data_IF_785991191564
#
_entry.id   IF_785991191564
#
_cell.length_a   1.000
_cell.length_b   1.000
_cell.length_c   1.000
_cell.angle_alpha   90.00
_cell.angle_beta   90.00
_cell.angle_gamma   90.00
#
_symmetry.space_group_name_H-M   'P 1'
#
loop_
_entity.id
_entity.type
_entity.pdbx_description
1 polymer ?
#
# COMPACT_ATOMS: atom_id res chain seq x y z
N UNK A 1 -11.89 2.68 -6.30
CA UNK A 1 -12.23 1.55 -5.14
C UNK A 1 -12.49 0.17 -5.95
N UNK A 2 -12.29 -1.05 -5.54
CA UNK A 2 -12.44 -2.05 -5.81
C UNK A 2 -14.88 -2.30 -5.27
N UNK A 3 -14.92 -2.24 -5.89
CA UNK A 3 -16.62 -2.27 -5.99
C UNK A 3 -16.90 -3.74 -5.17
N UNK A 4 -17.91 -3.91 -4.61
CA UNK A 4 -18.12 -5.31 -3.59
C UNK A 4 -18.28 -6.00 -4.63
N UNK A 5 -19.12 -5.83 -5.98
CA UNK A 5 -19.56 -6.65 -7.11
C UNK A 5 -18.32 -7.60 -7.33
N UNK A 6 -16.92 -6.44 -7.82
CA UNK A 6 -15.67 -7.01 -8.61
C UNK A 6 -14.98 -7.75 -7.59
N UNK A 7 -15.30 -7.54 -5.82
CA UNK A 7 -14.60 -8.45 -5.00
C UNK A 7 -14.93 -9.84 -4.80
N UNK A 8 -16.93 -9.23 -5.29
CA UNK A 8 -17.59 -11.43 -5.62
C UNK A 8 -17.11 -12.09 -6.78
N UNK A 9 -16.83 -11.28 -7.39
CA UNK A 9 -16.36 -11.98 -8.90
C UNK A 9 -15.79 -12.84 -8.56
N UNK A 10 -14.30 -12.29 -7.75
CA UNK A 10 -13.24 -12.94 -7.78
C UNK A 10 -13.01 -14.21 -6.60
N UNK A 11 -14.20 -14.14 -5.59
CA UNK A 11 -14.27 -15.03 -4.62
C UNK A 11 -15.14 -16.11 -5.75
N UNK A 12 -15.73 -16.40 -6.36
CA UNK A 12 -16.32 -17.06 -7.02
C UNK A 12 -15.30 -17.94 -8.08
N UNK A 13 -14.08 -17.22 -8.50
CA UNK A 13 -13.22 -17.76 -9.28
C UNK A 13 -12.29 -18.22 -8.62
N UNK A 14 -12.38 -18.07 -7.24
CA UNK A 14 -11.15 -18.69 -6.17
C UNK A 14 -11.56 -20.21 -6.19
N UNK A 15 -10.09 -20.98 -6.38
CA UNK A 15 -10.15 -22.31 -6.50
C UNK A 15 -10.69 -22.93 -4.62
N UNK A 16 -11.72 -23.84 -4.73
CA UNK A 16 -12.05 -23.93 -3.43
C UNK A 16 -11.14 -25.45 -2.43
N UNK A 17 -10.20 -25.38 -3.28
CA UNK A 17 -9.05 -26.80 -2.05
C UNK A 17 -7.93 -25.76 -1.50
N UNK A 18 -7.32 -26.19 -0.51
CA UNK A 18 -6.94 -25.42 0.53
C UNK A 18 -5.11 -25.00 0.10
N UNK A 19 -4.72 -25.47 -1.11
CA UNK A 19 -3.60 -25.65 -1.41
C UNK A 19 -3.87 -24.35 -3.08
N UNK A 20 -4.73 -24.41 -3.59
CA UNK A 20 -5.20 -23.64 -4.96
C UNK A 20 -4.76 -21.95 -4.77
N UNK A 21 -4.44 -21.49 -3.29
CA UNK A 21 -4.60 -20.07 -2.97
C UNK A 21 -2.83 -19.86 -3.37
N UNK A 22 -1.85 -20.56 -3.11
CA UNK A 22 -0.80 -20.59 -2.88
C UNK A 22 -0.32 -19.51 -4.56
N UNK A 23 -0.72 -20.01 -5.12
CA UNK A 23 -0.53 -19.00 -6.40
C UNK A 23 -1.14 -17.51 -6.64
N UNK A 24 -1.96 -17.18 -5.95
CA UNK A 24 -2.27 -15.98 -5.77
C UNK A 24 -1.77 -15.06 -4.50
N UNK A 25 -0.60 -16.24 -4.07
CA UNK A 25 -0.28 -15.15 -2.53
C UNK A 25 0.47 -14.43 -3.09
N UNK A 26 0.52 -12.91 -3.05
CA UNK A 26 1.49 -11.76 -2.97
C UNK A 26 2.85 -12.03 -2.55
N UNK A 27 3.70 -12.06 -3.12
CA UNK A 27 5.37 -11.80 -3.51
C UNK A 27 5.55 -10.68 -2.14
N UNK A 28 6.50 -11.27 -0.94
CA UNK A 28 6.88 -10.63 -0.01
C UNK A 28 8.27 -9.97 -0.95
N UNK A 29 8.18 -8.25 -1.05
CA UNK A 29 9.49 -8.14 -1.42
C UNK A 29 9.95 -7.58 0.09
N UNK A 30 10.81 -8.65 0.27
CA UNK A 30 11.81 -8.26 1.52
C UNK A 30 13.15 -7.42 1.21
N UNK A 31 13.30 -6.91 0.27
CA UNK A 31 14.31 -5.98 -0.54
C UNK A 31 14.31 -4.81 0.42
N UNK A 32 15.45 -4.19 0.64
CA UNK A 32 16.02 -2.47 1.16
C UNK A 32 16.51 -1.94 0.43
N UNK A 33 16.19 -0.37 0.64
CA UNK A 33 16.57 0.39 -0.28
C UNK A 33 17.74 1.01 0.64
N UNK A 34 18.47 1.37 -0.48
CA UNK A 34 19.37 2.30 -0.23
C UNK A 34 19.86 2.77 1.25
N UNK A 35 18.52 3.09 1.46
CA UNK A 35 18.45 3.72 2.92
C UNK A 35 18.02 2.93 4.23
N UNK A 36 18.04 1.68 3.61
CA UNK A 36 17.88 0.61 4.48
C UNK A 36 16.63 -0.05 4.77
N UNK A 37 15.04 1.48 4.91
CA UNK A 37 13.48 0.87 4.59
C UNK A 37 13.79 -0.31 3.59
N UNK A 38 12.40 -1.12 4.00
CA UNK A 38 11.61 -2.08 3.13
C UNK A 38 11.12 -1.37 1.47
N UNK A 39 11.55 -1.98 0.85
CA UNK A 39 10.57 -1.34 -0.85
C UNK A 39 9.17 -1.76 -0.72
N UNK A 40 8.88 -2.69 -0.02
CA UNK A 40 7.46 -2.51 0.08
C UNK A 40 6.79 -0.97 0.81
N UNK A 41 7.40 -1.21 2.19
CA UNK A 41 7.49 0.05 2.90
C UNK A 41 7.33 1.26 2.30
N UNK A 42 8.01 1.63 1.86
CA UNK A 42 8.18 3.12 1.14
C UNK A 42 7.28 2.90 -0.45
N UNK A 43 7.41 1.57 -1.17
CA UNK A 43 6.09 1.52 -2.11
C UNK A 43 4.85 2.06 -1.98
N UNK A 44 4.43 1.23 -0.84
CA UNK A 44 3.02 1.73 0.06
C UNK A 44 2.86 2.71 0.54
N UNK A 45 3.61 3.72 0.97
CA UNK A 45 3.39 5.14 1.27
C UNK A 45 2.28 6.16 0.31
N UNK A 46 2.60 6.00 -1.19
CA UNK A 46 1.17 6.75 -2.05
C UNK A 46 0.42 6.18 -1.79
N UNK A 47 -0.03 5.21 -2.04
CA UNK A 47 -1.48 4.42 -1.67
C UNK A 47 -2.21 5.35 -0.26
N UNK A 48 -1.35 4.55 0.77
CA UNK A 48 -1.40 5.17 1.71
C UNK A 48 -2.22 6.75 2.13
N UNK A 49 -1.18 7.67 1.52
CA UNK A 49 -1.61 9.07 1.28
C UNK A 49 -2.74 9.16 0.85
N UNK A 50 -3.56 8.11 -0.15
CA UNK A 50 -4.52 8.54 -1.56
C UNK A 50 -5.83 8.12 -0.46
N UNK A 51 -5.23 6.95 0.50
CA UNK A 51 -6.71 6.32 1.26
C UNK A 51 -7.26 7.55 2.34
N UNK A 52 -6.00 7.59 2.90
CA UNK A 52 -6.17 8.95 3.97
C UNK A 52 -6.99 9.79 3.51
N UNK A 53 -6.69 10.98 2.10
CA UNK A 53 -7.21 11.85 1.74
C UNK A 53 -8.61 11.21 1.10
N UNK A 54 -9.05 10.32 1.20
CA UNK A 54 -10.29 9.94 0.51
C UNK A 54 -11.13 10.18 1.23
N UNK A 55 -10.82 9.37 2.63
CA UNK A 55 -11.71 9.60 4.05
C UNK A 55 -11.82 10.65 4.77
N UNK A 56 -10.44 11.70 4.65
CA UNK A 56 -10.55 12.87 5.64
C UNK A 56 -10.60 13.98 4.69
N UNK A 57 -10.18 14.07 3.61
CA UNK A 57 -10.34 15.07 2.40
C UNK A 57 -8.88 16.24 2.95
N UNK A 58 -7.74 15.74 3.08
CA UNK A 58 -6.82 16.54 4.01
C UNK A 58 -6.11 15.25 3.66
N UNK A 59 -4.50 16.30 2.90
CA UNK A 59 -3.23 15.94 3.38
C UNK A 59 -3.19 15.16 4.24
N UNK A 60 -1.96 14.09 4.11
CA UNK A 60 -1.31 13.57 5.41
C UNK A 60 -0.18 14.96 6.15
N UNK A 61 -0.21 15.56 7.08
CA UNK A 61 0.89 16.46 7.73
C UNK A 61 2.10 15.87 7.14
N UNK A 62 2.53 14.86 7.13
CA UNK A 62 3.88 14.37 7.30
C UNK A 62 4.20 14.28 5.33
N UNK A 63 2.87 14.19 4.75
CA UNK A 63 3.61 14.62 3.25
C UNK A 63 3.38 15.70 2.89
N UNK A 64 2.63 16.27 3.50
CA UNK A 64 2.87 18.16 3.50
C UNK A 64 4.03 18.50 3.57
N UNK A 65 4.44 18.19 4.87
CA UNK A 65 6.06 18.68 5.57
C UNK A 65 7.00 18.02 4.60
N UNK A 66 6.89 16.98 3.77
CA UNK A 66 8.07 16.42 3.23
C UNK A 66 7.86 17.35 1.83
N UNK A 67 7.08 17.69 0.86
CA UNK A 67 6.73 18.63 -0.01
C UNK A 67 7.31 19.77 -0.05
N UNK A 68 6.59 20.29 1.22
CA UNK A 68 7.35 22.10 1.00
C UNK A 68 8.76 22.15 1.68
N UNK A 69 9.30 20.92 2.46
CA UNK A 69 10.39 21.22 3.13
C UNK A 69 12.08 20.09 2.58
N UNK A 70 11.47 19.67 1.31
CA UNK A 70 12.11 18.56 0.65
C UNK A 70 12.52 17.35 1.81
N UNK A 71 13.12 16.20 1.59
CA UNK A 71 13.61 15.16 1.93
C UNK A 71 14.65 14.75 3.33
N UNK A 72 14.18 16.29 4.16
CA UNK A 72 15.38 16.30 4.71
C UNK A 72 15.16 16.24 6.10
N UNK A 73 14.93 14.66 6.99
CA UNK A 73 15.26 14.60 8.26
C UNK A 73 13.34 13.97 8.34
N UNK A 74 12.73 12.97 9.25
CA UNK A 74 11.47 12.65 9.54
C UNK A 74 11.73 13.74 10.92
N UNK A 75 10.71 14.15 11.21
CA UNK A 75 10.48 15.07 12.61
C UNK A 75 10.76 14.13 13.94
N UNK A 76 10.78 14.62 15.20
CA UNK A 76 10.93 13.94 16.01
C UNK A 76 9.75 14.10 16.92
#
# INVERSE_FOLDING_TARGET
>A
MNSLESLLKICQQLPGEDNSLSVYQASRLNAKTSLGKLVAEVGCEPILHMRHFQVTKRLPDKLVHQVIHGNGGEPL
#
